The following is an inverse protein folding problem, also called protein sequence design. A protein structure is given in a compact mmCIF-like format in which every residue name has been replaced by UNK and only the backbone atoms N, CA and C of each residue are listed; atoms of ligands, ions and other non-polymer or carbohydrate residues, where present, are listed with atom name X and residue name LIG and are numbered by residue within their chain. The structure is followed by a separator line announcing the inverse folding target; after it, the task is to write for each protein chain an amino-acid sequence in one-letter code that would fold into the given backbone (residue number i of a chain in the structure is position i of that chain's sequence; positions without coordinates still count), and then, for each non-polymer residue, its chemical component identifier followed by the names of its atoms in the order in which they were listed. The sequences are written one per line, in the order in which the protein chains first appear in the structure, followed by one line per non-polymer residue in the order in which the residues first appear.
data_IF_343069628036
#
_entry.id   IF_343069628036
#
_cell.length_a   1.000
_cell.length_b   1.000
_cell.length_c   1.000
_cell.angle_alpha   90.00
_cell.angle_beta   90.00
_cell.angle_gamma   90.00
#
_symmetry.space_group_name_H-M   'P 1'
#
loop_
_entity.id
_entity.type
_entity.pdbx_description
1 polymer ?
#
# COMPACT_ATOMS: atom_id res chain seq x y z
N UNK A 1 1.12 27.57 16.86
CA UNK A 1 2.34 27.33 15.97
C UNK A 1 1.84 26.57 14.83
N UNK A 2 1.32 26.57 13.41
CA UNK A 2 0.81 26.09 12.47
C UNK A 2 1.87 25.63 11.85
N UNK A 3 1.76 24.15 11.58
CA UNK A 3 2.88 23.24 11.31
C UNK A 3 1.94 23.47 9.69
N UNK A 4 2.52 24.28 8.76
CA UNK A 4 2.04 24.15 7.36
C UNK A 4 2.56 23.12 6.92
N UNK A 5 1.19 22.36 6.63
CA UNK A 5 1.19 20.94 5.77
C UNK A 5 1.80 21.39 4.40
N UNK A 6 2.60 20.27 4.23
CA UNK A 6 3.45 20.46 2.97
C UNK A 6 2.40 19.69 2.37
N UNK A 7 1.79 19.98 1.35
CA UNK A 7 0.95 19.82 0.80
C UNK A 7 0.60 18.72 -0.31
N UNK A 8 2.45 18.11 -0.37
CA UNK A 8 2.57 16.83 -1.75
C UNK A 8 2.90 15.65 -1.64
N UNK A 9 2.76 15.61 -0.23
CA UNK A 9 2.96 13.91 0.32
C UNK A 9 2.68 13.25 1.60
N UNK A 10 1.94 14.48 2.64
CA UNK A 10 1.43 14.08 3.49
C UNK A 10 -0.59 13.74 3.18
N UNK A 11 -0.66 13.75 2.42
CA UNK A 11 -2.25 13.11 1.91
C UNK A 11 -2.32 11.80 1.46
N UNK A 12 -1.76 11.13 0.71
CA UNK A 12 -1.81 9.97 0.65
C UNK A 12 -0.86 9.06 1.28
N UNK A 13 0.12 9.52 1.69
CA UNK A 13 1.47 8.41 2.02
C UNK A 13 1.95 8.87 3.58
N UNK A 14 0.85 8.87 4.42
CA UNK A 14 1.93 8.51 6.06
C UNK A 14 2.06 7.03 5.50
N UNK A 15 3.06 7.03 5.49
CA UNK A 15 4.46 6.26 4.82
C UNK A 15 3.93 4.72 5.74
N UNK A 16 3.87 5.05 7.19
CA UNK A 16 3.19 3.77 7.83
C UNK A 16 2.24 3.21 8.01
N UNK A 17 1.15 3.97 8.13
CA UNK A 17 -0.24 2.87 8.55
C UNK A 17 -0.43 1.55 7.87
N UNK A 18 -0.26 1.66 6.25
CA UNK A 18 -0.80 0.90 5.22
C UNK A 18 0.30 -0.52 5.40
N UNK A 19 1.57 -0.21 5.55
CA UNK A 19 2.78 -0.96 5.86
C UNK A 19 2.51 -1.74 6.96
N UNK A 20 2.15 -0.96 8.13
CA UNK A 20 2.10 -1.49 9.56
C UNK A 20 0.98 -2.18 9.70
N UNK A 21 -0.39 -1.81 9.16
CA UNK A 21 -1.49 -2.73 8.98
C UNK A 21 -1.09 -4.35 8.15
N UNK A 22 -0.39 -4.52 6.83
CA UNK A 22 0.18 -5.40 6.84
C UNK A 22 0.73 -5.93 7.39
N UNK A 23 1.72 -5.68 7.94
CA UNK A 23 3.04 -6.52 9.06
C UNK A 23 2.45 -6.92 10.32
N UNK A 24 1.45 -6.33 10.84
CA UNK A 24 0.66 -6.66 11.82
C UNK A 24 -0.39 -8.43 11.04
N UNK A 25 -0.81 -7.95 10.26
CA UNK A 25 -1.29 -9.19 10.15
C UNK A 25 -0.72 -10.55 9.48
N UNK A 26 0.21 -10.31 9.00
CA UNK A 26 1.75 -10.97 8.72
C UNK A 26 1.87 -12.02 10.06
N UNK A 27 2.53 -10.54 10.76
CA UNK A 27 3.32 -11.55 12.37
C UNK A 27 2.00 -12.57 13.30
N UNK A 28 0.48 -12.01 13.12
CA UNK A 28 -0.37 -12.49 13.45
C UNK A 28 -0.41 -13.72 13.24
N UNK A 29 -0.33 -14.16 11.47
CA UNK A 29 -0.64 -15.39 11.52
C UNK A 29 0.52 -16.78 11.19
N UNK A 30 1.66 -15.80 11.09
CA UNK A 30 3.01 -16.18 11.26
C UNK A 30 2.75 -17.31 12.62
N UNK A 31 2.70 -16.37 13.87
CA UNK A 31 2.71 -16.17 15.40
C UNK A 31 1.81 -17.37 15.91
N UNK A 32 0.28 -17.63 14.37
CA UNK A 32 -0.41 -18.76 15.13
C UNK A 32 -0.43 -20.05 14.22
N UNK A 33 0.58 -19.63 13.31
CA UNK A 33 0.96 -21.72 13.02
C UNK A 33 2.02 -22.01 13.50
N UNK A 34 3.13 -21.37 14.36
CA UNK A 34 4.15 -21.67 14.63
C UNK A 34 5.62 -21.98 14.04
N UNK A 35 6.03 -23.60 14.47
CA UNK A 35 6.92 -24.32 13.35
C UNK A 35 6.51 -24.63 12.03
N UNK A 36 6.91 -24.32 11.15
CA UNK A 36 6.92 -24.24 9.78
C UNK A 36 7.82 -25.85 9.09
N UNK A 37 7.57 -26.55 8.67
CA UNK A 37 7.77 -28.02 8.01
C UNK A 37 9.01 -28.01 6.72
N UNK A 38 8.78 -26.71 5.95
CA UNK A 38 9.71 -26.26 5.30
C UNK A 38 9.59 -24.67 4.68
N UNK A 39 10.49 -23.65 4.10
CA UNK A 39 10.51 -22.91 3.51
C UNK A 39 9.49 -22.52 2.48
N UNK A 40 9.11 -23.56 2.20
CA UNK A 40 7.87 -23.51 0.99
C UNK A 40 6.53 -23.35 1.60
N UNK A 41 6.42 -24.23 2.99
CA UNK A 41 5.01 -23.88 3.70
C UNK A 41 4.58 -22.49 4.56
N UNK A 42 6.05 -21.91 4.61
CA UNK A 42 6.08 -21.06 5.09
C UNK A 42 5.97 -19.68 3.97
N UNK A 43 6.36 -20.02 2.99
CA UNK A 43 6.07 -19.43 1.59
C UNK A 43 4.67 -19.11 1.08
N UNK A 44 3.64 -20.22 1.15
CA UNK A 44 2.51 -20.54 0.81
C UNK A 44 1.76 -19.66 1.91
N UNK A 45 2.00 -19.69 3.13
CA UNK A 45 0.97 -19.01 4.03
C UNK A 45 1.32 -17.66 3.75
N UNK A 46 2.30 -16.93 3.62
CA UNK A 46 2.27 -15.50 3.34
C UNK A 46 1.80 -15.28 2.18
N UNK A 47 2.14 -15.94 1.00
CA UNK A 47 0.89 -15.55 -0.54
C UNK A 47 -0.58 -15.63 0.02
N UNK A 48 -1.03 -16.50 0.76
CA UNK A 48 -2.84 -17.01 1.09
C UNK A 48 -2.83 -15.39 1.92
N UNK A 49 -2.12 -15.26 2.86
CA UNK A 49 -2.27 -13.89 3.99
C UNK A 49 -2.52 -12.86 3.02
N UNK A 50 -1.44 -12.76 2.40
CA UNK A 50 -1.39 -11.71 0.67
C UNK A 50 -2.68 -11.45 -0.17
N UNK A 51 -2.60 -12.38 -0.59
CA UNK A 51 -4.08 -13.17 -1.57
C UNK A 51 -5.44 -12.46 -0.65
N UNK A 52 -5.50 -12.82 0.19
CA UNK A 52 -6.61 -12.34 1.02
C UNK A 52 -6.79 -10.99 1.42
N UNK A 53 -5.92 -10.63 1.55
CA UNK A 53 -5.64 -8.80 2.16
C UNK A 53 -5.87 -7.82 0.87
N UNK A 54 -5.06 -8.12 -0.14
CA UNK A 54 -5.47 -7.58 -1.51
C UNK A 54 -7.29 -7.71 -1.73
N UNK A 55 -8.07 -9.04 -1.66
CA UNK A 55 -9.25 -8.42 -1.82
C UNK A 55 -10.04 -7.72 -0.74
N UNK A 56 -9.57 -7.36 0.00
CA UNK A 56 -9.74 -6.66 0.95
C UNK A 56 -9.51 -4.98 1.05
N UNK A 57 -8.82 -4.66 -0.40
CA UNK A 57 -8.09 -3.23 -1.03
C UNK A 57 -8.96 -2.73 -1.58
N UNK A 58 -10.60 -2.38 -1.20
CA UNK A 58 -11.96 -2.49 -2.36
C UNK A 58 -11.81 -0.44 -2.72
N UNK A 59 -11.28 0.04 -1.92
CA UNK A 59 -11.37 1.54 -1.81
C UNK A 59 -9.90 2.16 -1.83
N UNK A 60 -10.48 2.94 -2.92
CA UNK A 60 -8.87 3.51 -2.60
C UNK A 60 -8.94 4.89 -1.33
N UNK A 61 -7.68 5.61 -1.42
CA UNK A 61 -7.83 6.47 -0.50
C UNK A 61 -8.78 7.82 -0.99
N UNK A 62 -9.12 8.00 -0.11
CA UNK A 62 -10.31 9.52 -0.87
C UNK A 62 -9.69 10.70 -1.32
N UNK A 63 -8.30 11.25 -0.69
CA UNK A 63 -7.77 11.90 -1.55
C UNK A 63 -7.31 11.73 -2.91
N UNK A 64 -7.11 10.64 -3.52
CA UNK A 64 -6.66 9.53 -4.69
C UNK A 64 -6.32 10.77 -5.80
N UNK A 65 -7.89 11.27 -5.72
CA UNK A 65 -8.30 12.22 -7.09
C UNK A 65 -7.24 13.36 -7.05
N UNK A 66 -7.09 13.83 -5.79
CA UNK A 66 -6.65 15.30 -6.13
C UNK A 66 -4.94 15.20 -5.85
N UNK A 67 -4.28 14.34 -5.35
CA UNK A 67 -2.79 13.76 -5.40
C UNK A 67 -2.57 13.23 -6.66
N UNK A 68 -3.59 12.40 -7.53
CA UNK A 68 -3.29 12.21 -9.04
C UNK A 68 -3.40 13.17 -10.13
N UNK A 69 -4.30 14.41 -9.49
CA UNK A 69 -4.23 15.46 -10.51
C UNK A 69 -2.90 16.20 -9.99
N UNK A 70 -2.27 16.40 -8.42
CA UNK A 70 -0.49 16.83 -8.26
C UNK A 70 0.12 16.30 -9.29
N UNK A 71 0.30 14.52 -9.38
CA UNK A 71 1.16 13.83 -9.99
C UNK A 71 1.26 14.40 -11.47
N UNK A 72 -0.23 14.61 -12.19
CA UNK A 72 -0.24 14.99 -13.42
C UNK A 72 0.17 16.57 -13.81
N UNK A 73 0.72 17.61 -13.20
CA UNK A 73 1.57 18.63 -12.88
C UNK A 73 2.69 18.29 -12.67
N UNK A 74 3.29 17.49 -12.05
CA UNK A 74 4.72 17.61 -11.49
C UNK A 74 5.54 16.51 -12.74
N UNK A 75 4.89 15.36 -13.15
CA UNK A 75 5.07 14.24 -14.18
C UNK A 75 4.00 13.83 -15.38
N UNK A 76 3.89 15.30 -15.82
CA UNK A 76 2.91 15.37 -17.34
C UNK A 76 3.40 14.66 -18.35
N UNK A 77 4.85 14.75 -18.59
CA UNK A 77 5.26 13.69 -19.69
C UNK A 77 5.08 12.43 -19.51
N UNK A 78 5.41 12.11 -18.28
CA UNK A 78 4.83 10.38 -17.92
C UNK A 78 2.81 10.26 -18.42
N UNK A 79 2.10 11.07 -18.09
CA UNK A 79 1.13 10.91 -18.20
C UNK A 79 0.79 11.03 -20.07
N UNK A 80 1.19 11.67 -20.46
CA UNK A 80 0.74 12.17 -21.79
C UNK A 80 1.32 10.35 -22.69
N UNK A 81 2.02 10.11 -22.02
CA UNK A 81 2.63 8.77 -22.70
C UNK A 81 1.95 7.83 -22.69
N UNK A 82 1.28 8.15 -21.25
CA UNK A 82 0.44 6.55 -21.04
C UNK A 82 -0.83 6.51 -21.68
N UNK A 83 -1.54 7.88 -22.13
CA UNK A 83 -2.85 8.08 -23.03
C UNK A 83 -2.63 8.28 -24.03
N UNK A 84 -1.39 7.78 -25.23
CA UNK A 84 -1.22 7.80 -26.50
C UNK A 84 -0.69 6.24 -26.75
N UNK A 85 -0.87 5.38 -25.86
CA UNK A 85 -0.80 4.02 -25.79
C UNK A 85 -1.77 3.09 -25.91
#
# INVERSE_FOLDING_TARGET
MSRSRNFGTDIIIPVTNAIEALNSKLRRAVRARGHFPSDEAASKLLYLILHRSEKEWVMPAREWTMAKAQFAVIFGDRFVRAMAA
#
